data_IF_665592510806
#
_entry.id   IF_665592510806
#
_cell.length_a   1.000
_cell.length_b   1.000
_cell.length_c   1.000
_cell.angle_alpha   90.00
_cell.angle_beta   90.00
_cell.angle_gamma   90.00
#
_symmetry.space_group_name_H-M   'P 1'
#
loop_
_entity.id
_entity.type
_entity.pdbx_description
1 polymer ?
#
# COMPACT_ATOMS: atom_id res chain seq x y z
N UNK A 1 53.13 -46.97 26.55
CA UNK A 1 51.51 -46.59 25.55
C UNK A 1 51.21 -45.72 25.58
N UNK A 2 51.37 -44.60 24.91
CA UNK A 2 50.65 -43.06 25.13
C UNK A 2 49.21 -43.19 24.53
N UNK A 3 48.15 -43.28 24.75
CA UNK A 3 46.98 -42.64 24.06
C UNK A 3 46.75 -41.57 23.78
N UNK A 4 46.44 -41.29 22.17
CA UNK A 4 46.59 -40.09 21.73
C UNK A 4 44.92 -39.71 21.58
N UNK A 5 44.95 -38.46 22.39
CA UNK A 5 43.44 -38.12 22.22
C UNK A 5 43.14 -37.15 21.26
N UNK A 6 42.67 -37.38 20.42
CA UNK A 6 42.07 -36.55 19.46
C UNK A 6 40.72 -35.39 19.31
N UNK A 7 41.33 -34.06 19.72
CA UNK A 7 40.33 -33.28 19.43
C UNK A 7 39.32 -32.32 18.35
N UNK A 8 37.95 -33.02 18.46
CA UNK A 8 37.35 -32.60 17.16
C UNK A 8 37.49 -30.63 17.76
N UNK A 9 37.18 -30.41 15.99
CA UNK A 9 36.83 -28.79 16.05
C UNK A 9 35.65 -28.06 16.25
N UNK A 10 35.59 -27.39 17.20
CA UNK A 10 33.92 -26.71 17.28
C UNK A 10 33.72 -26.17 16.09
N UNK A 11 32.67 -26.36 15.46
CA UNK A 11 31.81 -25.71 14.32
C UNK A 11 31.82 -24.00 14.90
N UNK A 12 31.62 -23.11 14.43
CA UNK A 12 31.13 -21.99 14.62
C UNK A 12 29.73 -21.59 14.29
N UNK A 13 28.60 -21.57 15.17
CA UNK A 13 27.50 -21.06 14.82
C UNK A 13 27.82 -19.90 14.18
N UNK A 14 27.57 -19.25 12.85
CA UNK A 14 27.26 -18.41 12.01
C UNK A 14 25.67 -17.90 12.82
N UNK A 15 25.78 -17.12 13.83
CA UNK A 15 24.53 -16.23 13.93
C UNK A 15 23.71 -15.24 13.05
N UNK A 16 22.75 -15.77 12.08
CA UNK A 16 22.28 -15.08 11.31
C UNK A 16 21.17 -14.10 12.38
N UNK A 17 21.54 -13.04 12.85
CA UNK A 17 21.02 -12.23 13.29
C UNK A 17 20.70 -10.72 12.47
N UNK A 18 19.84 -10.79 11.38
CA UNK A 18 19.51 -10.34 11.16
C UNK A 18 18.01 -9.91 9.73
N UNK A 19 16.79 -9.95 11.01
CA UNK A 19 15.45 -9.97 9.83
C UNK A 19 14.39 -9.26 11.56
N UNK A 20 14.90 -8.74 12.13
CA UNK A 20 13.86 -8.53 13.72
C UNK A 20 14.02 -7.18 12.85
N UNK A 21 13.99 -5.98 12.50
CA UNK A 21 13.93 -4.82 12.26
C UNK A 21 12.36 -4.22 11.48
N UNK A 22 12.31 -4.96 11.02
CA UNK A 22 11.07 -4.93 9.82
C UNK A 22 9.26 -5.14 10.57
N UNK A 23 9.25 -6.06 11.15
CA UNK A 23 8.11 -6.33 11.94
C UNK A 23 7.70 -5.35 13.18
N UNK A 24 8.40 -5.10 13.74
CA UNK A 24 8.32 -4.04 15.36
C UNK A 24 7.44 -3.06 14.11
N UNK A 25 7.11 -2.27 13.51
CA UNK A 25 6.36 -1.13 13.22
C UNK A 25 4.92 -1.65 12.37
N UNK A 26 4.90 -2.80 12.19
CA UNK A 26 3.49 -3.36 11.76
C UNK A 26 2.74 -3.97 12.46
N UNK A 27 3.19 -4.33 14.09
CA UNK A 27 2.42 -4.72 14.63
C UNK A 27 1.43 -3.54 16.03
N UNK A 28 2.47 -3.10 15.67
CA UNK A 28 2.03 -1.03 16.34
C UNK A 28 0.70 -0.67 15.39
N UNK A 29 0.30 -1.02 13.86
CA UNK A 29 -0.74 -0.38 13.46
C UNK A 29 -1.94 -1.24 13.79
N UNK A 30 -1.87 -2.55 13.54
CA UNK A 30 -2.56 -3.64 13.58
C UNK A 30 -3.02 -3.76 15.03
N UNK A 31 -2.63 -3.39 16.38
CA UNK A 31 -3.21 -3.45 17.54
C UNK A 31 -4.01 -2.48 18.02
N UNK A 32 -3.77 -1.30 16.91
CA UNK A 32 -4.78 0.24 17.23
C UNK A 32 -6.12 -0.35 16.56
N UNK A 33 -6.32 -1.41 15.28
CA UNK A 33 -7.69 -1.17 14.82
C UNK A 33 -8.86 -2.09 15.34
N UNK A 34 -8.22 -3.08 16.20
CA UNK A 34 -8.97 -4.09 17.12
C UNK A 34 -10.10 -3.74 18.36
N UNK A 35 -9.21 -2.74 18.95
CA UNK A 35 -10.38 -2.62 20.52
C UNK A 35 -11.99 -1.31 20.23
N UNK A 36 -11.32 -0.55 18.66
CA UNK A 36 -12.54 0.94 19.12
C UNK A 36 -13.34 0.90 17.83
N UNK A 37 -14.45 0.24 17.52
CA UNK A 37 -15.29 0.75 16.51
C UNK A 37 -15.52 2.59 16.27
N UNK A 38 -15.12 2.43 14.59
CA UNK A 38 -16.08 3.41 13.78
C UNK A 38 -16.23 5.27 14.11
N UNK A 39 -14.96 5.47 14.61
CA UNK A 39 -14.76 7.31 14.43
C UNK A 39 -13.47 7.50 14.82
N UNK A 40 -12.14 6.88 13.99
CA UNK A 40 -11.07 7.46 14.32
C UNK A 40 -11.29 8.70 12.92
N UNK A 41 -11.28 9.88 13.06
CA UNK A 41 -11.44 10.96 12.49
C UNK A 41 -9.95 10.68 11.45
N UNK A 42 -9.64 10.04 10.37
CA UNK A 42 -8.24 9.35 9.80
C UNK A 42 -7.51 10.72 9.99
N UNK A 43 -6.41 10.78 10.61
CA UNK A 43 -5.21 12.06 10.77
C UNK A 43 -4.49 11.84 9.40
N UNK A 44 -4.44 12.92 8.81
CA UNK A 44 -3.72 12.79 7.57
C UNK A 44 -2.32 12.28 7.63
N UNK A 45 -1.93 11.38 6.65
CA UNK A 45 -0.69 10.63 6.30
C UNK A 45 0.54 11.52 6.14
N UNK A 46 1.57 12.06 7.22
CA UNK A 46 2.79 12.73 7.18
C UNK A 46 3.46 11.52 7.38
N UNK A 47 5.02 12.39 6.17
CA UNK A 47 6.35 11.90 6.80
C UNK A 47 6.93 11.77 5.18
N UNK A 48 8.01 10.78 4.71
CA UNK A 48 8.55 11.11 3.65
C UNK A 48 7.35 10.45 2.14
N UNK A 49 7.42 10.80 1.33
CA UNK A 49 6.58 10.51 0.38
C UNK A 49 6.45 8.85 0.11
N UNK A 50 7.50 8.61 0.38
CA UNK A 50 7.58 7.12 -0.52
C UNK A 50 6.61 6.17 1.00
N UNK A 51 6.94 6.31 2.37
CA UNK A 51 6.55 5.79 3.83
C UNK A 51 5.32 5.93 3.14
N UNK A 52 4.29 7.42 2.92
CA UNK A 52 3.27 7.61 2.47
C UNK A 52 2.32 6.95 1.82
N UNK A 53 2.88 6.85 0.85
CA UNK A 53 2.68 5.83 -0.34
C UNK A 53 2.34 4.41 -0.03
N UNK A 54 3.43 3.75 1.09
CA UNK A 54 2.91 2.22 1.74
C UNK A 54 1.88 2.38 2.70
N UNK A 55 1.90 3.24 3.39
CA UNK A 55 0.86 3.67 4.38
C UNK A 55 0.00 3.43 3.62
N UNK A 56 -0.78 4.31 2.05
CA UNK A 56 -2.12 4.40 1.71
C UNK A 56 -2.68 3.48 0.87
N UNK A 57 -1.20 2.44 0.54
CA UNK A 57 -1.70 1.55 -0.18
C UNK A 57 -2.17 -0.02 0.85
N UNK A 58 -1.47 0.06 2.16
CA UNK A 58 -2.17 -0.59 3.11
C UNK A 58 -3.20 -0.54 3.49
N UNK A 59 -3.77 0.63 3.62
CA UNK A 59 -5.16 1.21 4.41
C UNK A 59 -6.44 0.77 3.23
N UNK A 60 -5.59 1.24 1.84
CA UNK A 60 -6.43 0.68 0.69
C UNK A 60 -6.97 -0.73 0.88
N UNK A 61 -5.90 -1.69 1.29
CA UNK A 61 -5.83 -3.10 1.14
C UNK A 61 -6.28 -3.74 2.22
N UNK A 62 -6.37 -3.51 3.40
CA UNK A 62 -7.27 -3.24 4.50
C UNK A 62 -8.71 -3.64 4.44
N UNK A 63 -8.77 -2.38 3.87
CA UNK A 63 -10.38 -1.81 3.23
C UNK A 63 -10.72 -2.99 2.20
N UNK A 64 -10.19 -2.91 1.57
CA UNK A 64 -10.46 -4.35 0.35
C UNK A 64 -10.74 -5.71 1.10
N UNK A 65 -9.91 -5.82 2.12
CA UNK A 65 -9.72 -7.12 2.70
C UNK A 65 -10.95 -7.44 3.73
N UNK A 66 -11.26 -6.06 4.64
CA UNK A 66 -11.94 -6.31 5.40
C UNK A 66 -13.62 -6.53 4.58
N UNK A 67 -13.99 -5.97 3.04
CA UNK A 67 -14.80 -5.80 2.52
C UNK A 67 -14.85 -7.59 1.91
N UNK A 68 -13.73 -8.22 1.60
CA UNK A 68 -14.10 -9.46 1.17
C UNK A 68 -14.75 -10.60 2.38
N UNK A 69 -13.81 -10.03 3.22
CA UNK A 69 -14.40 -10.47 4.74
C UNK A 69 -15.70 -10.83 4.88
N UNK A 70 -16.90 -10.09 4.00
CA UNK A 70 -18.02 -9.99 4.66
C UNK A 70 -18.81 -10.85 4.47
N UNK A 71 -19.89 -11.19 5.15
CA UNK A 71 -20.62 -11.90 4.53
C UNK A 71 -22.04 -11.20 3.47
N UNK A 72 -22.83 -12.02 2.59
CA UNK A 72 -23.76 -11.23 2.01
C UNK A 72 -24.99 -10.41 2.63
N UNK A 73 -25.29 -10.96 3.66
CA UNK A 73 -26.33 -9.95 4.80
C UNK A 73 -25.87 -9.15 5.24
N UNK A 74 -24.92 -8.42 5.00
CA UNK A 74 -23.71 -7.23 5.58
C UNK A 74 -23.93 -6.11 4.72
N UNK A 75 -25.22 -5.78 3.89
CA UNK A 75 -25.16 -4.71 3.36
C UNK A 75 -24.53 -3.65 3.80
N UNK A 76 -25.11 -2.89 4.85
CA UNK A 76 -24.71 -1.67 5.55
C UNK A 76 -22.98 -1.39 5.31
N UNK A 77 -22.80 -3.00 5.86
CA UNK A 77 -21.29 -2.76 6.47
C UNK A 77 -20.50 -2.77 4.70
N UNK A 78 -21.01 -3.66 3.72
CA UNK A 78 -20.52 -3.43 2.06
C UNK A 78 -20.56 -1.99 2.15
N UNK A 79 -21.61 -1.38 2.00
CA UNK A 79 -21.63 -0.07 1.52
C UNK A 79 -20.51 0.87 2.15
N UNK A 80 -20.51 1.51 3.87
CA UNK A 80 -19.82 1.66 4.01
C UNK A 80 -18.17 1.09 4.01
N UNK A 81 -17.96 0.27 3.84
CA UNK A 81 -16.92 -0.09 3.29
C UNK A 81 -15.92 0.12 1.72
N UNK A 82 -17.01 -0.25 0.70
CA UNK A 82 -16.91 -0.18 -0.54
C UNK A 82 -16.98 1.87 -0.61
N UNK A 83 -17.44 2.79 0.44
CA UNK A 83 -17.02 4.16 0.29
C UNK A 83 -15.72 4.56 0.85
N UNK A 84 -14.59 3.86 1.75
CA UNK A 84 -13.77 3.94 2.28
C UNK A 84 -12.30 3.92 1.40
N UNK A 85 -12.91 2.22 0.54
CA UNK A 85 -12.03 1.88 -0.53
C UNK A 85 -11.65 3.05 -1.60
N UNK A 86 -13.39 3.56 -2.02
CA UNK A 86 -13.18 4.20 -3.04
C UNK A 86 -12.84 5.70 -2.67
N UNK A 87 -12.79 6.36 -1.80
CA UNK A 87 -12.37 7.40 -1.43
C UNK A 87 -11.05 7.74 -1.26
N UNK A 88 -10.46 6.32 -0.38
CA UNK A 88 -8.91 6.01 -0.67
C UNK A 88 -8.17 5.95 -1.58
N UNK A 89 -9.16 5.17 -2.48
CA UNK A 89 -8.04 5.23 -4.07
C UNK A 89 -8.36 6.53 -4.80
N UNK A 90 -9.42 7.22 -4.66
CA UNK A 90 -9.22 8.55 -5.12
C UNK A 90 -8.23 9.90 -4.77
N UNK A 91 -8.12 9.08 -3.55
CA UNK A 91 -7.09 10.46 -2.68
C UNK A 91 -5.74 9.95 -3.46
N UNK A 92 -5.43 8.73 -3.17
CA UNK A 92 -4.32 7.88 -3.30
C UNK A 92 -4.01 8.33 -4.73
N UNK A 93 -4.71 8.10 -5.94
CA UNK A 93 -4.42 8.46 -7.47
C UNK A 93 -4.47 9.49 -7.56
N UNK A 94 -5.10 10.58 -7.13
CA UNK A 94 -5.12 11.83 -8.00
C UNK A 94 -3.35 12.70 -7.12
N UNK A 95 -3.04 12.10 -6.14
CA UNK A 95 -1.61 12.66 -5.71
C UNK A 95 -0.41 11.91 -6.10
N UNK A 96 -0.48 10.29 -6.82
CA UNK A 96 0.35 10.33 -7.58
C UNK A 96 0.22 10.48 -8.95
N UNK A 97 -1.18 10.67 -9.60
CA UNK A 97 -0.81 11.14 -11.10
C UNK A 97 -0.67 12.37 -11.02
N UNK A 98 -1.10 13.11 -10.25
CA UNK A 98 -0.39 15.19 -10.42
C UNK A 98 1.07 14.81 -9.76
N UNK A 99 1.60 14.42 -8.93
CA UNK A 99 3.09 14.59 -8.04
C UNK A 99 4.07 13.65 -8.69
N UNK A 100 3.93 12.10 -8.25
CA UNK A 100 4.67 10.81 -8.58
C UNK A 100 5.18 10.88 -9.93
N UNK A 101 4.32 10.67 -10.71
CA UNK A 101 4.01 10.09 -11.52
C UNK A 101 4.60 10.99 -12.93
N UNK A 102 4.55 12.72 -13.08
CA UNK A 102 5.47 13.25 -13.67
C UNK A 102 6.72 13.09 -12.89
N UNK A 103 6.83 13.04 -11.96
CA UNK A 103 8.54 13.01 -11.79
C UNK A 103 9.02 12.18 -11.93
N UNK A 104 8.54 10.38 -12.12
CA UNK A 104 9.18 9.17 -12.91
C UNK A 104 8.66 9.73 -14.79
N UNK A 105 8.13 10.26 -15.30
CA UNK A 105 8.68 10.30 -16.93
C UNK A 105 9.88 11.60 -16.94
N UNK A 106 10.31 12.56 -15.78
CA UNK A 106 11.46 13.33 -15.75
C UNK A 106 12.29 12.64 -15.24
N UNK A 107 12.34 11.13 -14.99
CA UNK A 107 13.47 10.45 -14.18
C UNK A 107 13.58 9.24 -15.42
N UNK A 108 13.21 9.54 -16.98
CA UNK A 108 13.40 8.64 -17.65
C UNK A 108 12.65 7.35 -17.62
N UNK A 109 11.19 7.42 -16.97
CA UNK A 109 10.71 6.25 -16.52
C UNK A 109 8.95 6.38 -17.14
N UNK A 110 8.92 7.18 -18.42
CA UNK A 110 7.87 8.18 -19.08
C UNK A 110 6.92 6.66 -19.60
N UNK A 111 7.41 5.49 -19.90
CA UNK A 111 6.44 4.37 -20.22
C UNK A 111 5.95 3.58 -19.07
N UNK A 112 6.28 3.39 -18.00
CA UNK A 112 6.34 3.05 -16.39
C UNK A 112 5.19 4.03 -15.96
N UNK A 113 4.90 5.25 -15.53
CA UNK A 113 4.39 6.07 -15.60
C UNK A 113 3.17 6.07 -16.27
N UNK A 114 3.49 5.85 -17.79
CA UNK A 114 2.65 5.69 -18.81
C UNK A 114 1.32 4.77 -17.78
N UNK A 115 2.32 3.38 -17.87
CA UNK A 115 1.36 2.31 -17.56
C UNK A 115 0.72 2.60 -16.28
N UNK A 116 1.51 2.73 -15.63
CA UNK A 116 0.65 3.38 -13.90
C UNK A 116 -0.74 3.87 -14.35
N UNK A 117 -0.83 4.85 -15.00
CA UNK A 117 -2.13 5.94 -15.16
C UNK A 117 -2.97 4.50 -15.57
N UNK A 118 -2.68 4.00 -16.62
CA UNK A 118 -3.54 3.37 -17.35
C UNK A 118 -3.95 2.37 -16.29
N UNK A 119 -3.35 1.60 -15.90
CA UNK A 119 -3.79 0.49 -14.14
C UNK A 119 -4.90 1.65 -13.51
N UNK A 120 -4.65 2.58 -12.71
CA UNK A 120 -5.23 3.34 -12.42
C UNK A 120 -6.71 3.81 -13.04
N UNK A 121 -6.44 3.82 -14.40
CA UNK A 121 -8.03 4.15 -15.01
C UNK A 121 -8.91 3.07 -14.96
N UNK A 122 -8.35 1.57 -14.95
CA UNK A 122 -8.98 0.22 -15.10
C UNK A 122 -9.37 0.27 -13.67
N UNK A 123 -8.84 0.42 -12.77
CA UNK A 123 -9.22 0.12 -10.94
C UNK A 123 -10.20 1.13 -11.21
N UNK A 124 -10.47 2.71 -11.67
CA UNK A 124 -11.40 3.46 -11.74
C UNK A 124 -12.89 3.45 -12.37
N UNK A 125 -12.48 2.45 -13.39
CA UNK A 125 -13.93 1.97 -14.10
C UNK A 125 -14.36 0.59 -12.77
N UNK A 126 -13.39 0.14 -12.69
CA UNK A 126 -13.93 -1.43 -11.40
C UNK A 126 -14.68 -0.95 -10.50
N UNK A 127 -14.53 0.18 -10.08
CA UNK A 127 -14.93 1.02 -8.72
C UNK A 127 -16.26 1.73 -9.31
N UNK A 128 -16.05 1.95 -10.42
CA UNK A 128 -17.56 2.80 -10.75
C UNK A 128 -19.28 1.72 -11.05
N UNK A 129 -18.07 0.33 -11.81
CA UNK A 129 -18.86 -1.07 -11.80
C UNK A 129 -19.36 -1.79 -10.68
N UNK A 130 -18.49 -1.50 -9.15
CA UNK A 130 -18.84 -2.08 -7.80
C UNK A 130 -19.68 -1.20 -7.62
N UNK A 131 -19.64 0.11 -7.50
CA UNK A 131 -20.72 1.06 -6.48
C UNK A 131 -21.85 0.65 -7.60
N UNK A 132 -22.23 0.01 -8.84
CA UNK A 132 -23.57 -0.02 -9.53
C UNK A 132 -24.21 -0.99 -8.95
N UNK A 133 -23.59 -2.14 -8.07
CA UNK A 133 -23.40 -3.40 -8.40
C UNK A 133 -24.00 -3.66 -6.65
N UNK A 134 -25.20 -4.27 -6.59
CA UNK A 134 -25.88 -3.75 -5.29
C UNK A 134 -25.70 -4.58 -4.49
N UNK A 135 -25.13 -4.03 -2.94
CA UNK A 135 -24.28 -4.69 -2.12
C UNK A 135 -24.43 -6.54 -1.61
N UNK A 136 -25.82 -6.91 -2.33
CA UNK A 136 -25.77 -7.76 -1.68
C UNK A 136 -26.00 -8.74 -3.03
N UNK A 137 -25.77 -8.75 -4.25
CA UNK A 137 -25.57 -8.97 -5.61
C UNK A 137 -24.23 -10.09 -5.19
N UNK A 138 -24.24 -11.55 -5.91
CA UNK A 138 -23.44 -12.22 -5.53
C UNK A 138 -22.26 -12.20 -6.16
N UNK A 139 -22.07 -11.29 -7.36
CA UNK A 139 -20.98 -11.12 -8.15
C UNK A 139 -20.09 -9.59 -6.97
N UNK A 140 -20.71 -9.03 -5.95
CA UNK A 140 -19.86 -8.19 -6.01
C UNK A 140 -19.10 -8.14 -5.20
N UNK A 141 -18.49 -9.05 -4.36
CA UNK A 141 -17.80 -10.05 -3.32
C UNK A 141 -16.47 -10.26 -4.53
N UNK A 142 -17.17 -11.15 -5.61
CA UNK A 142 -16.22 -11.55 -6.97
C UNK A 142 -15.28 -10.03 -7.34
N UNK A 143 -16.21 -8.63 -7.60
CA UNK A 143 -15.72 -7.62 -8.17
C UNK A 143 -14.58 -7.08 -7.30
N UNK A 144 -14.91 -6.89 -5.80
CA UNK A 144 -14.14 -6.22 -5.09
C UNK A 144 -12.84 -7.33 -4.87
N UNK A 145 -12.88 -8.25 -5.09
CA UNK A 145 -11.64 -9.64 -4.79
C UNK A 145 -11.13 -9.24 -6.01
N UNK A 146 -10.99 -9.05 -7.52
CA UNK A 146 -10.70 -8.92 -8.69
C UNK A 146 -10.03 -7.05 -8.73
N UNK A 147 -10.67 -6.24 -8.23
CA UNK A 147 -9.84 -4.89 -7.67
C UNK A 147 -8.93 -5.47 -7.14
N UNK A 148 -8.85 -5.98 -6.03
CA UNK A 148 -7.98 -6.57 -4.60
C UNK A 148 -6.42 -6.37 -5.34
N UNK A 149 -7.05 -7.57 -6.00
CA UNK A 149 -5.68 -8.44 -6.66
C UNK A 149 -4.84 -7.66 -7.82
N UNK A 150 -5.61 -6.42 -8.53
CA UNK A 150 -5.23 -5.70 -9.48
C UNK A 150 -4.12 -4.41 -8.90
N UNK A 151 -4.97 -3.97 -7.94
CA UNK A 151 -4.40 -3.04 -6.70
C UNK A 151 -3.16 -3.73 -5.93
N UNK A 152 -3.04 -4.99 -5.63
CA UNK A 152 -2.07 -5.68 -4.79
C UNK A 152 -0.66 -5.77 -6.12
N UNK A 153 -0.66 -6.00 -7.12
CA UNK A 153 -0.03 -5.92 -8.47
C UNK A 153 0.67 -4.66 -8.54
N UNK A 154 -0.47 -3.28 -8.68
CA UNK A 154 0.11 -2.47 -8.84
C UNK A 154 0.70 -1.50 -7.36
N UNK A 155 0.37 -1.76 -6.45
CA UNK A 155 1.24 -1.31 -5.34
C UNK A 155 2.92 -1.98 -5.37
N UNK A 156 2.86 -3.44 -5.59
CA UNK A 156 4.17 -4.50 -5.52
C UNK A 156 4.94 -3.52 -5.98
N UNK A 157 4.41 -3.30 -7.57
CA UNK A 157 5.35 -2.79 -8.40
C UNK A 157 6.04 -1.10 -8.27
N UNK A 158 5.22 -0.44 -7.60
CA UNK A 158 6.08 0.60 -7.59
C UNK A 158 6.09 0.84 -6.13
N UNK A 159 6.13 -0.15 -5.43
CA UNK A 159 6.83 0.14 -4.35
C UNK A 159 8.51 -0.90 -3.94
N UNK A 160 8.17 -1.88 -4.78
CA UNK A 160 9.26 -2.93 -5.17
C UNK A 160 10.16 -2.36 -6.12
N UNK A 161 9.79 -1.75 -7.25
CA UNK A 161 10.05 -1.47 -8.44
C UNK A 161 10.45 0.21 -8.90
N UNK A 162 9.49 0.52 -9.14
CA UNK A 162 9.28 2.19 -9.75
C UNK A 162 10.21 3.20 -8.49
N UNK A 163 9.56 3.17 -7.09
CA UNK A 163 9.69 4.07 -6.66
C UNK A 163 10.86 4.47 -5.74
N UNK A 164 11.70 3.04 -5.60
CA UNK A 164 12.84 2.91 -5.11
C UNK A 164 13.79 3.19 -6.63
N UNK A 165 13.35 2.86 -7.72
CA UNK A 165 14.52 3.67 -8.85
C UNK A 165 13.95 5.14 -8.83
N UNK A 166 13.15 5.53 -8.88
CA UNK A 166 12.40 7.11 -8.90
C UNK A 166 13.65 7.54 -7.70
N UNK A 167 13.76 7.40 -6.61
CA UNK A 167 14.27 7.80 -5.82
C UNK A 167 15.89 7.96 -5.80
N UNK A 168 16.34 6.70 -6.26
CA UNK A 168 17.95 6.81 -6.61
C UNK A 168 18.23 7.64 -7.61
N UNK A 169 17.15 8.11 -8.80
CA UNK A 169 17.24 8.98 -9.76
C UNK A 169 17.19 10.59 -9.85
N UNK A 170 16.68 10.94 -8.82
CA UNK A 170 16.47 12.13 -8.32
C UNK A 170 17.32 12.98 -7.42
N UNK A 171 17.36 14.13 -7.51
CA UNK A 171 18.02 14.83 -6.27
C UNK A 171 17.85 15.08 -4.85
N UNK A 172 18.80 15.16 -3.88
CA UNK A 172 17.78 15.43 -2.62
C UNK A 172 17.16 16.00 -1.93
N UNK A 173 16.89 17.52 -3.37
CA UNK A 173 16.20 18.80 -3.36
C UNK A 173 15.11 18.21 -4.04
N UNK A 174 15.02 17.57 -4.71
CA UNK A 174 13.73 16.73 -5.51
C UNK A 174 13.26 16.10 -4.51
N UNK A 175 13.47 15.37 -3.66
CA UNK A 175 13.35 14.09 -2.71
C UNK A 175 12.38 15.18 -1.69
N UNK A 176 12.99 15.85 -1.20
CA UNK A 176 12.52 16.46 -0.44
C UNK A 176 11.24 17.34 -0.70
N UNK A 177 11.01 18.19 -1.98
CA UNK A 177 10.04 18.83 -3.02
C UNK A 177 9.22 17.96 -3.21
N UNK A 178 9.22 16.80 -3.68
CA UNK A 178 8.26 15.69 -3.56
C UNK A 178 7.51 15.40 -2.35
N UNK A 179 7.94 15.23 -1.43
CA UNK A 179 8.04 15.14 0.10
C UNK A 179 7.07 16.00 0.76
N UNK A 180 7.09 17.64 0.12
CA UNK A 180 6.60 18.77 0.30
C UNK A 180 5.27 18.43 0.06
N UNK A 181 5.52 18.51 -1.56
CA UNK A 181 4.26 18.01 -1.96
C UNK A 181 2.96 17.28 -1.98
N UNK A 182 3.78 16.12 -1.50
CA UNK A 182 2.47 14.85 -1.32
C UNK A 182 2.02 15.38 0.23
N UNK A 183 2.64 15.79 1.24
CA UNK A 183 2.14 16.22 2.66
C UNK A 183 1.25 17.48 2.06
N UNK A 184 1.29 18.38 1.39
CA UNK A 184 0.47 19.46 1.02
C UNK A 184 -0.86 18.93 0.61
N UNK A 185 -0.91 18.01 -0.71
CA UNK A 185 -1.69 17.18 -1.46
C UNK A 185 -2.75 16.45 -0.20
N UNK A 186 -1.95 15.95 1.07
CA UNK A 186 -2.99 14.82 1.87
C UNK A 186 -3.67 15.54 2.89
N UNK A 187 -2.74 16.83 3.26
CA UNK A 187 -3.71 17.76 4.18
C UNK A 187 -4.99 18.57 3.70
N UNK A 188 -5.54 18.54 2.34
CA UNK A 188 -6.39 18.88 1.87
C UNK A 188 -7.41 18.12 1.84
N UNK A 189 -6.97 16.77 2.05
CA UNK A 189 -8.43 15.79 2.08
C UNK A 189 -8.89 15.45 3.45
N UNK A 190 -8.21 16.34 4.05
CA UNK A 190 -8.36 15.70 5.83
C UNK A 190 -8.76 17.10 6.39
#
# INVERSE_FOLDING_TARGET
MKSKTEERPRSGGVAVAALAAGLGLLTGLAARAGAKGLAVAAEPLSGHWLDIAKADHLIILEALEAARATKSTARARRGMLFGRIRDGFVRHALWEESIIYPALRFADQAEAAGDLCARHSDMKAALFDIERTPTDDPTWLTKVTALMRDFEVHARREEEELFPALRRAITAEEDVRLTGLVNQQNRRFF
#
